data_IF_937097295383
#
_entry.id   IF_937097295383
#
_cell.length_a   1.000
_cell.length_b   1.000
_cell.length_c   1.000
_cell.angle_alpha   90.00
_cell.angle_beta   90.00
_cell.angle_gamma   90.00
#
_symmetry.space_group_name_H-M   'P 1'
#
loop_
_entity.id
_entity.type
_entity.pdbx_description
1 polymer ?
#
# COMPACT_ATOMS: atom_id res chain seq x y z
N UNK A 1 -10.42 -14.44 -25.66
CA UNK A 1 -9.95 -15.00 -24.16
C UNK A 1 -10.11 -13.91 -23.13
N UNK A 2 -11.00 -13.77 -22.38
CA UNK A 2 -11.08 -12.65 -21.80
C UNK A 2 -10.16 -12.79 -20.78
N UNK A 3 -8.80 -11.92 -20.61
CA UNK A 3 -8.27 -11.20 -18.70
C UNK A 3 -9.19 -11.49 -18.20
N UNK A 4 -9.48 -11.90 -17.08
CA UNK A 4 -10.25 -11.45 -15.98
C UNK A 4 -9.56 -10.79 -15.32
N UNK A 5 -10.46 -9.29 -15.57
CA UNK A 5 -9.63 -8.16 -14.55
C UNK A 5 -9.98 -8.46 -13.22
N UNK A 6 -9.05 -8.44 -12.40
CA UNK A 6 -9.04 -8.41 -11.10
C UNK A 6 -9.33 -7.20 -10.35
N UNK A 7 -10.68 -7.24 -9.68
CA UNK A 7 -11.34 -5.76 -8.99
C UNK A 7 -10.95 -5.82 -7.58
N UNK A 8 -10.12 -4.58 -7.12
CA UNK A 8 -9.34 -4.58 -5.69
C UNK A 8 -10.67 -3.70 -5.82
N UNK A 9 -10.94 -3.60 -3.77
CA UNK A 9 -11.48 -2.96 -3.03
C UNK A 9 -11.08 -1.50 -2.92
N UNK A 10 -9.18 -1.98 -3.00
CA UNK A 10 -8.58 -0.98 -2.12
C UNK A 10 -7.17 -0.63 -3.55
N UNK A 11 -6.73 0.89 -3.88
CA UNK A 11 -5.58 0.45 -4.14
C UNK A 11 -4.51 1.43 -3.63
N UNK A 12 -3.66 0.81 -2.85
CA UNK A 12 -2.41 1.95 -1.68
C UNK A 12 -1.33 2.18 -2.52
N UNK A 13 -0.76 3.35 -2.40
CA UNK A 13 0.57 3.59 -3.29
C UNK A 13 0.91 4.36 -2.45
N UNK A 14 2.52 4.20 -2.37
CA UNK A 14 3.53 4.50 -1.35
C UNK A 14 3.41 3.35 0.17
N UNK A 15 5.12 3.27 0.22
CA UNK A 15 5.87 2.38 1.38
C UNK A 15 5.66 2.90 2.45
N UNK A 16 5.42 4.34 2.57
CA UNK A 16 5.94 5.24 4.25
C UNK A 16 4.13 5.04 4.90
N UNK A 17 4.64 5.46 6.47
CA UNK A 17 3.76 5.00 7.27
C UNK A 17 2.48 5.17 6.95
N UNK A 18 2.11 5.77 6.12
CA UNK A 18 0.78 6.28 5.59
C UNK A 18 0.15 4.95 4.76
N UNK A 19 1.00 4.70 4.03
CA UNK A 19 0.82 3.52 3.21
C UNK A 19 0.90 2.27 4.16
N UNK A 20 1.57 1.83 5.32
CA UNK A 20 1.83 1.01 5.95
C UNK A 20 0.63 0.89 6.57
N UNK A 21 0.15 1.81 7.59
CA UNK A 21 -1.49 2.43 8.45
C UNK A 21 -2.22 1.79 8.00
N UNK A 22 -2.20 2.13 6.30
CA UNK A 22 -3.55 2.02 5.60
C UNK A 22 -3.94 0.45 5.61
N UNK A 23 -2.47 -0.31 5.12
CA UNK A 23 -2.99 -1.65 5.00
C UNK A 23 -3.23 -2.48 5.69
N UNK A 24 -2.94 -2.17 6.54
CA UNK A 24 -3.26 -2.91 8.50
C UNK A 24 -4.78 -2.58 8.42
N UNK A 25 -5.13 -1.65 8.42
CA UNK A 25 -6.82 -1.14 8.71
C UNK A 25 -7.37 -1.93 7.09
N UNK A 26 -6.80 -2.19 6.00
CA UNK A 26 -7.64 -2.66 5.15
C UNK A 26 -7.39 -4.39 5.23
N UNK A 27 -6.07 -4.84 5.82
CA UNK A 27 -6.28 -6.26 6.09
C UNK A 27 -7.47 -6.97 6.98
N UNK A 28 -7.02 -5.61 8.31
CA UNK A 28 -8.11 -6.46 9.27
C UNK A 28 -9.60 -6.01 8.82
N UNK A 29 -10.30 -5.50 7.82
CA UNK A 29 -11.54 -5.23 7.29
C UNK A 29 -11.77 -6.31 5.89
N UNK A 30 -10.33 -7.24 5.62
CA UNK A 30 -10.22 -8.70 4.43
C UNK A 30 -10.82 -8.09 3.07
N UNK A 31 -10.30 -6.43 2.95
CA UNK A 31 -10.09 -6.00 1.59
C UNK A 31 -9.18 -6.45 0.64
N UNK A 32 -9.91 -6.72 -0.58
CA UNK A 32 -9.05 -7.07 -1.63
C UNK A 32 -8.42 -6.14 -2.31
N UNK A 33 -7.09 -5.87 -1.22
CA UNK A 33 -5.79 -4.46 -1.40
C UNK A 33 -4.88 -4.77 -2.19
N UNK A 34 -4.18 -4.17 -3.45
CA UNK A 34 -3.24 -3.83 -4.45
C UNK A 34 -2.47 -2.67 -3.22
N UNK A 35 -1.45 -3.04 -2.78
CA UNK A 35 -0.43 -2.34 -2.38
C UNK A 35 1.01 -2.19 -3.34
N UNK A 36 1.16 -1.50 -3.86
CA UNK A 36 2.08 -0.88 -5.06
C UNK A 36 3.03 -0.04 -4.08
N UNK A 37 4.52 0.00 -3.87
CA UNK A 37 5.50 0.79 -3.64
C UNK A 37 6.96 0.56 -3.99
N UNK A 38 7.84 1.90 -4.44
CA UNK A 38 9.06 1.63 -4.96
C UNK A 38 9.91 1.22 -3.94
N UNK A 39 9.62 1.89 -2.66
CA UNK A 39 10.54 1.78 -1.47
C UNK A 39 9.73 1.77 -0.51
N UNK A 40 10.08 0.83 1.20
CA UNK A 40 9.48 0.55 2.36
C UNK A 40 10.19 1.84 3.40
N UNK A 41 8.84 2.54 4.42
CA UNK A 41 9.44 3.47 5.19
C UNK A 41 9.62 5.00 4.72
N UNK A 42 9.37 5.35 3.11
CA UNK A 42 9.34 6.68 2.95
C UNK A 42 10.14 7.61 3.27
N UNK A 43 9.57 8.95 3.87
CA UNK A 43 10.48 9.93 4.48
C UNK A 43 10.54 9.49 5.62
N UNK A 44 9.93 8.25 6.60
CA UNK A 44 10.61 8.15 8.10
C UNK A 44 12.25 7.60 7.51
N UNK A 45 12.64 7.32 6.88
CA UNK A 45 13.87 6.76 6.37
C UNK A 45 15.23 7.27 6.20
N UNK A 46 14.44 8.34 5.50
CA UNK A 46 15.37 9.61 5.13
C UNK A 46 15.19 11.06 5.92
N UNK A 47 14.69 11.29 6.51
CA UNK A 47 14.55 12.14 7.53
C UNK A 47 15.22 12.51 8.54
N UNK A 48 16.36 11.69 9.05
CA UNK A 48 17.64 11.15 9.78
C UNK A 48 18.52 12.51 9.10
N UNK A 49 18.84 12.32 7.71
CA UNK A 49 19.87 12.90 6.93
C UNK A 49 19.50 14.05 6.10
N UNK A 50 18.57 14.81 6.62
CA UNK A 50 17.82 16.31 6.52
C UNK A 50 18.35 17.12 7.51
#
# INVERSE_FOLDING_TARGET
>A
MYTSCMVYDLIIIGGGPAGAAAAVYASRKRLQTLFITAEWGGQSVVSEKI
#
